data_IF_633299145416
#
_entry.id   IF_633299145416
#
_cell.length_a   1.000
_cell.length_b   1.000
_cell.length_c   1.000
_cell.angle_alpha   90.00
_cell.angle_beta   90.00
_cell.angle_gamma   90.00
#
_symmetry.space_group_name_H-M   'P 1'
#
loop_
_entity.id
_entity.type
_entity.pdbx_description
1 polymer ?
#
# COMPACT_ATOMS: atom_id res chain seq x y z
N UNK A 1 -22.81 -8.06 8.50
CA UNK A 1 -22.60 -7.78 9.36
C UNK A 1 -21.40 -9.28 10.02
N UNK A 2 -21.66 -10.51 9.36
CA UNK A 2 -20.49 -11.36 9.95
C UNK A 2 -18.88 -10.77 9.20
N UNK A 3 -19.15 -11.04 7.79
CA UNK A 3 -17.90 -10.62 7.12
C UNK A 3 -17.30 -9.35 7.47
N UNK A 4 -18.29 -8.00 8.01
CA UNK A 4 -17.36 -7.01 7.98
C UNK A 4 -16.53 -7.09 8.93
N UNK A 5 -17.45 -7.89 10.63
CA UNK A 5 -16.41 -7.75 11.86
C UNK A 5 -15.03 -8.51 11.43
N UNK A 6 -14.90 -9.70 10.08
CA UNK A 6 -13.67 -10.44 9.79
C UNK A 6 -12.80 -9.33 9.65
N UNK A 7 -13.07 -8.77 8.24
CA UNK A 7 -12.57 -7.39 7.99
C UNK A 7 -11.94 -6.44 8.61
N UNK A 8 -12.58 -6.14 10.12
CA UNK A 8 -12.25 -4.79 10.70
C UNK A 8 -11.45 -5.79 11.86
N UNK A 9 -11.30 -6.73 12.35
CA UNK A 9 -10.83 -8.14 13.07
C UNK A 9 -9.26 -8.09 11.92
N UNK A 10 -9.37 -8.24 10.92
CA UNK A 10 -8.06 -8.41 10.21
C UNK A 10 -7.13 -7.05 9.93
N UNK A 11 -7.65 -6.12 9.71
CA UNK A 11 -7.19 -4.54 10.03
C UNK A 11 -6.71 -4.27 11.25
N UNK A 12 -7.48 -4.79 12.23
CA UNK A 12 -6.95 -4.97 13.94
C UNK A 12 -5.32 -5.83 13.97
N UNK A 13 -5.84 -6.80 13.53
CA UNK A 13 -4.67 -7.60 13.39
C UNK A 13 -3.07 -7.01 12.60
N UNK A 14 -3.52 -6.38 11.15
CA UNK A 14 -2.50 -5.79 10.33
C UNK A 14 -1.88 -4.70 11.46
N UNK A 15 -2.64 -3.82 12.44
CA UNK A 15 -2.24 -2.50 13.05
C UNK A 15 -1.80 -3.45 14.30
N UNK A 16 -2.10 -4.49 14.87
CA UNK A 16 -1.28 -5.09 16.17
C UNK A 16 0.22 -5.34 15.63
N UNK A 17 0.32 -6.11 14.61
CA UNK A 17 2.03 -6.33 13.68
C UNK A 17 2.63 -5.20 13.65
N UNK A 18 1.98 -4.35 13.33
CA UNK A 18 2.65 -2.56 13.01
C UNK A 18 3.05 -2.50 14.35
N UNK A 19 2.40 -2.60 15.49
CA UNK A 19 2.90 -1.81 16.59
C UNK A 19 3.86 -2.64 17.27
N UNK A 20 3.76 -4.30 17.20
CA UNK A 20 4.76 -5.26 17.46
C UNK A 20 6.42 -5.00 17.13
N UNK A 21 6.24 -4.58 15.54
CA UNK A 21 7.20 -4.32 14.91
C UNK A 21 7.98 -2.64 15.50
N UNK A 22 6.73 -2.02 15.51
CA UNK A 22 7.68 -0.26 16.18
C UNK A 22 7.80 -0.37 17.40
N UNK A 23 7.40 -0.99 18.48
CA UNK A 23 7.82 -0.80 19.62
C UNK A 23 8.69 -1.76 20.36
N UNK A 24 9.54 -3.09 19.14
CA UNK A 24 10.33 -3.43 19.64
C UNK A 24 11.92 -2.99 18.88
N UNK A 25 12.91 -2.55 19.45
CA UNK A 25 14.40 -2.72 18.91
C UNK A 25 15.18 -4.04 18.96
N UNK A 26 14.30 -5.00 17.19
CA UNK A 26 14.93 -5.64 17.02
C UNK A 26 14.38 -7.01 16.87
N UNK A 27 14.42 -7.96 15.89
CA UNK A 27 15.09 -8.34 14.76
C UNK A 27 14.53 -8.21 13.59
N UNK A 28 15.43 -8.43 12.77
CA UNK A 28 14.89 -8.40 11.24
C UNK A 28 13.90 -9.97 11.08
N UNK A 29 14.41 -11.10 12.36
CA UNK A 29 13.52 -11.99 12.01
C UNK A 29 11.90 -11.78 12.48
N UNK A 30 11.84 -10.52 12.84
CA UNK A 30 10.59 -10.41 13.16
C UNK A 30 9.62 -9.97 12.11
N UNK A 31 10.39 -9.30 11.41
CA UNK A 31 10.11 -8.59 9.66
C UNK A 31 9.82 -10.41 8.66
N UNK A 32 11.33 -11.06 8.73
CA UNK A 32 11.11 -12.00 7.95
C UNK A 32 9.46 -13.13 8.68
N UNK A 33 9.75 -13.13 9.89
CA UNK A 33 8.44 -13.88 10.35
C UNK A 33 7.03 -13.58 9.50
N UNK A 34 7.04 -12.46 10.05
CA UNK A 34 5.98 -11.58 9.20
C UNK A 34 5.49 -12.11 8.07
N UNK A 35 6.59 -11.12 6.77
CA UNK A 35 6.52 -10.93 5.34
C UNK A 35 6.58 -12.92 5.03
N UNK A 36 7.41 -14.17 5.58
CA UNK A 36 6.92 -15.22 5.59
C UNK A 36 5.84 -15.93 5.63
N UNK A 37 4.76 -15.50 6.65
CA UNK A 37 3.61 -15.67 7.45
C UNK A 37 2.87 -15.24 5.86
N UNK A 38 2.88 -13.66 5.59
CA UNK A 38 1.77 -13.26 4.44
C UNK A 38 2.36 -14.42 2.90
N UNK A 39 3.82 -14.55 2.82
CA UNK A 39 3.83 -15.44 1.54
C UNK A 39 3.17 -16.67 1.83
N UNK A 40 3.02 -17.60 2.75
CA UNK A 40 2.41 -18.62 2.98
C UNK A 40 1.11 -18.72 2.96
N UNK A 41 0.51 -17.51 3.12
CA UNK A 41 -1.28 -17.31 3.11
C UNK A 41 -1.17 -17.25 1.23
N UNK A 42 -0.28 -16.76 0.30
CA UNK A 42 -0.32 -16.20 -0.75
C UNK A 42 -0.39 -18.10 -1.69
N UNK A 43 0.43 -18.65 -1.13
CA UNK A 43 0.89 -19.76 -1.56
C UNK A 43 -0.07 -21.22 -1.34
N UNK A 44 -0.58 -20.66 -0.33
CA UNK A 44 -1.78 -21.70 0.53
C UNK A 44 -3.33 -21.14 -0.76
N UNK A 45 -3.52 -20.12 -1.16
CA UNK A 45 -4.39 -19.38 -1.76
C UNK A 45 -3.99 -20.15 -3.37
N UNK A 46 -2.93 -20.31 -3.97
CA UNK A 46 -2.60 -20.30 -5.30
C UNK A 46 -3.15 -21.59 -5.32
N UNK A 47 -2.48 -22.87 -4.38
CA UNK A 47 -2.45 -23.93 -4.32
C UNK A 47 -4.18 -25.18 -3.90
N UNK A 48 -4.83 -23.98 -3.58
CA UNK A 48 -6.33 -24.32 -3.37
C UNK A 48 -6.90 -24.05 -4.57
N UNK A 49 -6.62 -22.39 -4.79
CA UNK A 49 -7.10 -22.65 -6.35
C UNK A 49 -7.39 -22.67 -7.79
N UNK A 50 -5.71 -23.09 -7.78
CA UNK A 50 -5.19 -23.83 -8.48
C UNK A 50 -4.85 -22.78 -9.76
N UNK A 51 -4.23 -23.28 -11.19
CA UNK A 51 -3.91 -22.59 -12.41
C UNK A 51 -2.69 -22.17 -12.74
N UNK A 52 -2.18 -21.66 -13.36
CA UNK A 52 -0.74 -21.10 -13.79
C UNK A 52 -0.80 -20.14 -14.77
N UNK A 53 0.52 -19.20 -14.39
CA UNK A 53 0.92 -18.11 -15.86
C UNK A 53 0.08 -17.02 -15.16
N UNK A 54 0.25 -15.98 -15.38
CA UNK A 54 -0.07 -14.74 -15.29
C UNK A 54 -1.00 -14.48 -14.27
N UNK A 55 -2.36 -14.74 -15.47
CA UNK A 55 -3.49 -14.62 -15.23
C UNK A 55 -4.84 -15.15 -14.20
N UNK A 56 -3.63 -16.21 -14.29
CA UNK A 56 -4.02 -17.22 -13.07
C UNK A 56 -4.34 -16.65 -11.46
N UNK A 57 -2.34 -15.99 -11.73
CA UNK A 57 -1.68 -15.55 -10.25
C UNK A 57 -3.17 -14.04 -10.23
N UNK A 58 -2.84 -13.07 -11.19
CA UNK A 58 -4.07 -12.33 -10.81
C UNK A 58 -5.30 -12.62 -10.07
N UNK A 59 -5.40 -13.40 -10.62
CA UNK A 59 -7.36 -14.02 -10.29
C UNK A 59 -7.25 -14.22 -9.09
N UNK A 60 -6.10 -14.82 -8.73
CA UNK A 60 -6.04 -15.32 -7.35
C UNK A 60 -5.95 -14.25 -6.04
N UNK A 61 -4.72 -13.42 -6.54
CA UNK A 61 -4.82 -12.21 -5.74
C UNK A 61 -5.81 -11.47 -6.08
N UNK A 62 -6.21 -11.30 -6.86
CA UNK A 62 -7.95 -10.75 -6.65
C UNK A 62 -8.81 -11.15 -5.81
N UNK A 63 -8.90 -12.30 -6.09
CA UNK A 63 -10.12 -13.09 -4.84
C UNK A 63 -9.51 -12.77 -3.31
N UNK A 64 -7.93 -13.02 -3.03
CA UNK A 64 -7.43 -13.16 -2.09
C UNK A 64 -7.92 -11.94 -1.46
N UNK A 65 -7.61 -10.89 -1.74
CA UNK A 65 -7.71 -9.13 -1.59
C UNK A 65 -9.27 -8.88 -1.12
N UNK A 66 -9.87 -8.85 -1.83
CA UNK A 66 -11.62 -9.02 -1.97
C UNK A 66 -11.99 -9.83 -1.28
N UNK A 67 -11.48 -10.80 -0.42
CA UNK A 67 -11.92 -11.60 0.62
C UNK A 67 -11.85 -11.13 2.05
N UNK A 68 -10.45 -10.40 1.76
CA UNK A 68 -9.86 -9.04 2.90
C UNK A 68 -10.63 -7.91 3.41
N UNK A 69 -11.34 -8.23 2.21
CA UNK A 69 -12.47 -6.29 1.93
C UNK A 69 -11.57 -4.96 0.97
N UNK A 70 -10.93 -5.34 0.51
CA UNK A 70 -10.27 -4.81 -0.84
C UNK A 70 -11.30 -4.75 -1.75
N UNK A 71 -11.55 -3.68 -2.34
CA UNK A 71 -11.95 -3.14 -3.71
C UNK A 71 -11.61 -3.28 -4.50
N UNK A 72 -11.35 -4.21 -5.45
CA UNK A 72 -10.49 -4.93 -6.33
C UNK A 72 -10.95 -5.23 -7.96
N UNK A 73 -10.30 -4.79 -8.25
CA UNK A 73 -10.47 -5.19 -10.52
C UNK A 73 -9.77 -5.91 -10.48
N UNK A 74 -9.82 -7.06 -11.48
CA UNK A 74 -9.04 -7.79 -12.29
C UNK A 74 -8.92 -7.47 -13.25
N UNK A 75 -7.93 -7.54 -14.37
CA UNK A 75 -7.79 -7.01 -15.95
C UNK A 75 -6.85 -8.27 -16.20
N UNK A 76 -6.46 -9.29 -16.88
CA UNK A 76 -5.87 -10.23 -17.72
C UNK A 76 -4.77 -10.21 -16.24
N UNK A 77 -3.70 -10.02 -16.44
CA UNK A 77 -2.62 -10.15 -15.51
C UNK A 77 -2.09 -9.05 -14.30
N UNK A 78 -3.44 -7.57 -14.46
CA UNK A 78 -3.29 -6.68 -13.87
C UNK A 78 -4.70 -6.96 -13.24
N UNK A 79 -3.89 -5.93 -11.60
CA UNK A 79 -5.03 -5.69 -10.54
C UNK A 79 -4.78 -4.46 -9.82
N UNK A 80 -6.08 -3.98 -9.86
CA UNK A 80 -6.08 -2.25 -9.51
C UNK A 80 -6.70 -2.71 -8.12
N UNK A 81 -6.12 -1.78 -7.00
CA UNK A 81 -7.32 -2.04 -5.87
C UNK A 81 -7.39 -0.28 -5.89
N UNK A 82 -8.70 -0.41 -5.67
CA UNK A 82 -9.57 1.18 -5.66
C UNK A 82 -9.67 1.68 -4.59
N UNK A 83 -9.85 0.59 -3.15
CA UNK A 83 -9.87 1.30 -2.22
C UNK A 83 -9.94 -0.21 -1.25
N UNK A 84 -9.70 -0.04 0.32
CA UNK A 84 -9.39 -0.71 0.72
C UNK A 84 -9.34 -0.06 2.53
N UNK A 85 -9.62 -1.08 3.54
CA UNK A 85 -10.48 -0.54 4.94
C UNK A 85 -8.95 0.29 5.56
N UNK A 86 -7.43 -0.51 5.10
CA UNK A 86 -6.38 -0.30 5.35
C UNK A 86 -5.98 1.36 5.11
N UNK A 87 -6.22 1.70 3.98
CA UNK A 87 -6.16 3.48 3.66
C UNK A 87 -6.44 4.37 4.34
N UNK A 88 -7.24 4.25 5.27
CA UNK A 88 -7.43 5.62 5.80
C UNK A 88 -6.76 5.36 7.31
N UNK A 89 -5.66 4.30 7.47
CA UNK A 89 -4.92 3.96 8.82
C UNK A 89 -3.22 4.43 7.56
N UNK A 90 -3.63 4.10 6.79
CA UNK A 90 -2.20 4.50 5.83
C UNK A 90 -2.43 6.40 6.46
N UNK A 91 -3.55 6.60 5.60
CA UNK A 91 -3.20 8.38 5.68
C UNK A 91 -2.88 8.79 7.20
N UNK A 92 -3.70 7.76 8.43
CA UNK A 92 -3.10 8.43 9.66
C UNK A 92 -1.60 8.37 10.03
N UNK A 93 -1.15 7.21 9.87
CA UNK A 93 -0.39 6.80 10.34
C UNK A 93 1.01 7.06 9.61
N UNK A 94 0.81 6.92 8.75
CA UNK A 94 2.34 7.40 7.70
C UNK A 94 2.54 6.64 6.52
N UNK A 95 4.06 7.35 6.45
CA UNK A 95 5.07 6.70 5.70
C UNK A 95 5.17 4.85 6.02
N UNK A 96 6.14 5.17 7.27
CA UNK A 96 5.73 3.82 8.28
C UNK A 96 5.02 2.51 8.33
N UNK A 97 3.80 3.06 8.19
CA UNK A 97 2.66 2.15 8.26
C UNK A 97 2.23 1.48 6.55
N UNK A 98 2.74 2.85 6.04
CA UNK A 98 2.47 2.04 4.56
C UNK A 98 3.46 1.25 3.78
N UNK A 99 4.54 1.44 4.22
CA UNK A 99 6.26 0.12 4.32
C UNK A 99 5.92 -0.77 4.93
N UNK A 100 5.10 -0.95 5.90
CA UNK A 100 4.76 -2.35 6.27
C UNK A 100 3.49 -3.19 5.67
N UNK A 101 2.46 -1.90 5.19
CA UNK A 101 1.24 -3.00 4.33
C UNK A 101 2.03 -3.46 2.97
N UNK A 102 2.85 -2.66 2.10
CA UNK A 102 3.27 -3.06 1.17
C UNK A 102 4.37 -3.86 1.27
N UNK A 103 5.48 -4.17 1.98
CA UNK A 103 6.61 -4.78 2.07
C UNK A 103 6.55 -5.59 2.82
N UNK A 104 5.50 -6.26 3.92
CA UNK A 104 5.44 -6.86 4.93
C UNK A 104 4.18 -7.79 4.58
N UNK A 105 3.20 -7.05 4.14
CA UNK A 105 2.02 -7.83 3.91
C UNK A 105 1.59 -7.77 2.03
N UNK A 106 1.77 -7.39 1.24
CA UNK A 106 1.40 -7.56 0.11
C UNK A 106 2.40 -7.91 -0.92
N UNK A 107 3.58 -7.69 -1.10
CA UNK A 107 4.37 -7.64 -1.84
C UNK A 107 4.77 -9.25 -1.24
N UNK A 108 5.21 -10.17 0.00
CA UNK A 108 4.98 -11.06 0.13
C UNK A 108 4.32 -12.39 -0.26
N UNK A 109 2.45 -11.99 -0.15
CA UNK A 109 1.46 -12.43 -0.24
C UNK A 109 1.55 -12.89 -1.82
N UNK A 110 1.82 -11.60 -2.63
CA UNK A 110 1.74 -11.95 -4.55
C UNK A 110 2.87 -12.55 -4.70
N UNK A 111 4.22 -12.61 -4.43
CA UNK A 111 5.63 -13.63 -4.46
C UNK A 111 5.04 -15.12 -3.94
N UNK A 112 4.34 -15.58 -3.09
CA UNK A 112 3.77 -16.49 -2.51
C UNK A 112 2.91 -16.85 -3.58
N UNK A 113 1.60 -16.48 -4.15
CA UNK A 113 0.76 -16.59 -5.31
C UNK A 113 2.18 -16.84 -6.54
N UNK A 114 2.76 -15.76 -6.80
CA UNK A 114 3.69 -16.15 -7.91
C UNK A 114 4.37 -17.33 -7.98
N UNK A 115 5.00 -17.54 -6.92
CA UNK A 115 5.79 -19.10 -6.59
C UNK A 115 4.53 -20.47 -7.09
N UNK A 116 3.36 -20.31 -6.70
CA UNK A 116 2.95 -21.36 -6.87
C UNK A 116 2.31 -21.56 -8.26
N UNK A 117 2.15 -20.65 -8.64
CA UNK A 117 1.01 -20.16 -10.45
C UNK A 117 2.15 -20.05 -11.26
N UNK A 118 3.68 -19.85 -11.43
CA UNK A 118 4.93 -19.66 -12.09
C UNK A 118 4.47 -18.17 -12.62
N UNK A 119 4.55 -17.15 -11.82
CA UNK A 119 4.43 -15.98 -12.46
C UNK A 119 5.08 -15.17 -11.46
N UNK A 120 5.58 -14.01 -12.01
CA UNK A 120 6.04 -12.70 -11.24
C UNK A 120 5.69 -11.39 -10.60
N UNK A 121 5.35 -11.10 -9.82
CA UNK A 121 4.62 -9.83 -9.12
C UNK A 121 5.32 -8.87 -9.55
N UNK A 122 5.23 -7.56 -9.56
CA UNK A 122 5.52 -6.04 -9.94
C UNK A 122 4.81 -5.73 -9.29
N UNK A 123 4.99 -4.64 -8.59
CA UNK A 123 3.93 -3.17 -8.03
C UNK A 123 4.22 -2.23 -8.65
N UNK A 124 3.45 -1.73 -9.78
CA UNK A 124 3.31 -0.98 -10.67
C UNK A 124 2.99 0.86 -10.08
N UNK A 125 2.71 -0.08 -8.87
CA UNK A 125 1.90 2.04 -8.30
C UNK A 125 1.65 1.32 -6.87
N UNK A 126 2.33 2.16 -5.95
CA UNK A 126 2.28 2.21 -4.60
C UNK A 126 1.97 3.23 -3.88
N UNK A 127 0.70 3.23 -2.70
CA UNK A 127 -0.02 4.20 -2.04
C UNK A 127 1.36 5.45 -1.17
N UNK A 128 2.60 4.30 -0.85
CA UNK A 128 3.29 4.86 -0.45
C UNK A 128 4.10 5.84 -1.61
N UNK A 129 3.90 6.25 -2.68
CA UNK A 129 4.27 7.08 -3.18
C UNK A 129 3.40 8.16 -3.19
N UNK A 130 2.18 8.20 -2.97
CA UNK A 130 1.39 8.81 -2.76
C UNK A 130 1.30 10.14 -1.45
N UNK A 131 1.87 9.20 -0.28
CA UNK A 131 2.32 9.66 0.53
C UNK A 131 3.61 10.53 1.03
N UNK A 132 4.79 9.78 -0.32
CA UNK A 132 6.19 10.40 -0.08
C UNK A 132 5.85 11.66 -0.93
N UNK A 133 5.06 11.71 -2.26
CA UNK A 133 4.31 13.13 -2.53
C UNK A 133 3.76 13.81 -1.69
N UNK A 134 2.83 13.36 -0.95
CA UNK A 134 2.07 14.18 -0.04
C UNK A 134 3.15 15.12 1.03
N UNK A 135 3.86 14.28 1.84
CA UNK A 135 5.11 14.51 2.64
C UNK A 135 5.92 15.83 1.95
N UNK A 136 6.19 15.56 0.56
CA UNK A 136 7.21 16.43 0.15
C UNK A 136 6.43 17.48 -0.22
N UNK A 137 5.71 17.66 -0.57
CA UNK A 137 4.24 18.44 -1.07
C UNK A 137 4.59 19.68 0.39
N UNK A 138 4.20 19.07 1.45
CA UNK A 138 3.86 19.52 2.71
C UNK A 138 5.50 20.51 3.62
N UNK A 139 6.20 19.15 3.34
CA UNK A 139 7.80 19.93 3.30
C UNK A 139 7.96 21.42 2.46
N UNK A 140 7.52 21.20 0.95
CA UNK A 140 7.63 22.18 0.35
C UNK A 140 6.83 23.34 0.59
N UNK A 141 5.37 23.09 1.04
CA UNK A 141 4.40 24.53 1.58
C UNK A 141 5.19 24.66 2.94
N UNK A 142 5.80 24.11 3.69
CA UNK A 142 6.29 24.81 5.27
C UNK A 142 7.52 25.56 4.91
N UNK A 143 8.31 24.91 3.66
CA UNK A 143 9.31 26.03 3.12
C UNK A 143 9.09 27.35 2.59
N UNK A 144 7.92 27.31 2.14
CA UNK A 144 7.52 28.24 1.36
C UNK A 144 6.96 29.27 2.45
N UNK A 145 6.31 29.22 3.25
CA UNK A 145 5.32 29.43 4.07
C UNK A 145 6.84 30.09 5.27
N UNK A 146 7.91 29.79 5.15
CA UNK A 146 8.91 30.20 6.23
C UNK A 146 9.68 31.21 5.55
N UNK A 147 10.05 31.14 4.09
CA UNK A 147 10.31 32.88 2.88
C UNK A 147 9.68 33.30 3.12
N UNK A 148 8.34 33.40 3.13
CA UNK A 148 7.35 34.28 3.41
C UNK A 148 7.32 35.55 4.86
N UNK A 149 7.19 34.27 5.47
CA UNK A 149 7.77 35.20 7.18
C UNK A 149 9.08 35.77 7.15
N UNK A 150 9.67 35.12 6.80
CA UNK A 150 11.14 35.63 6.47
C UNK A 150 11.53 37.11 5.54
N UNK A 151 9.95 37.32 5.00
CA UNK A 151 10.29 38.55 4.02
C UNK A 151 10.86 38.22 2.83
N UNK A 152 11.20 36.89 2.03
CA UNK A 152 11.70 36.52 1.05
C UNK A 152 11.25 35.99 0.69
N UNK A 153 9.59 36.34 0.39
CA UNK A 153 8.81 35.78 -0.54
C UNK A 153 7.77 36.89 -0.83
N UNK A 154 7.21 37.01 -1.74
CA UNK A 154 6.02 38.14 -1.97
C UNK A 154 4.60 36.89 -1.96
N UNK A 155 3.38 37.63 -0.84
CA UNK A 155 2.54 36.71 -0.95
C UNK A 155 1.79 36.20 -2.26
N UNK A 156 1.99 37.05 -3.29
CA UNK A 156 1.57 36.66 -4.82
C UNK A 156 2.79 35.25 -5.06
N UNK A 157 3.66 35.35 -4.95
CA UNK A 157 4.76 34.67 -5.58
C UNK A 157 4.74 32.93 -4.53
N UNK A 158 4.30 33.23 -3.21
CA UNK A 158 3.70 31.68 -1.91
C UNK A 158 2.31 31.71 -2.44
N UNK A 159 1.56 32.48 -2.93
CA UNK A 159 0.12 32.15 -3.54
C UNK A 159 0.11 31.06 -4.43
N UNK A 160 0.72 31.43 -5.98
CA UNK A 160 1.36 30.69 -6.89
C UNK A 160 1.80 29.68 -6.35
N UNK A 161 3.11 29.21 -5.35
CA UNK A 161 3.97 27.84 -5.11
C UNK A 161 2.75 27.19 -4.40
N UNK A 162 2.23 27.83 -3.83
CA UNK A 162 1.17 26.58 -3.17
C UNK A 162 -0.09 26.10 -4.16
N UNK A 163 -0.69 26.94 -4.88
CA UNK A 163 -1.11 26.01 -6.08
C UNK A 163 -1.05 25.44 -6.35
N UNK A 164 0.11 25.76 -7.37
CA UNK A 164 1.01 24.47 -8.02
C UNK A 164 1.54 23.57 -7.29
N UNK A 165 1.77 23.23 -6.18
CA UNK A 165 2.00 22.08 -4.92
C UNK A 165 0.36 21.37 -4.43
N UNK A 166 -0.75 22.33 -4.80
CA UNK A 166 -1.82 21.40 -4.83
C UNK A 166 -2.48 20.73 -5.97
N UNK A 167 -2.29 21.57 -6.98
CA UNK A 167 -2.14 20.61 -8.07
C UNK A 167 -1.73 19.56 -8.75
N UNK A 168 -0.31 19.71 -8.16
CA UNK A 168 0.55 18.47 -8.30
C UNK A 168 0.16 17.13 -7.33
N UNK A 169 -0.65 17.25 -6.50
CA UNK A 169 -1.48 16.41 -5.60
C UNK A 169 -2.61 15.96 -6.22
N UNK A 170 -3.55 16.05 -6.89
CA UNK A 170 -4.99 16.47 -7.88
C UNK A 170 -4.26 14.63 -8.82
N UNK A 171 -2.86 15.35 -9.57
CA UNK A 171 -2.50 14.14 -10.37
C UNK A 171 -1.78 12.79 -9.64
N UNK A 172 -2.06 12.65 -8.66
CA UNK A 172 -1.36 11.35 -8.19
C UNK A 172 -2.29 10.25 -8.13
N UNK A 173 -1.92 8.89 -8.48
CA UNK A 173 -2.88 7.56 -8.50
C UNK A 173 -3.33 7.51 -7.31
N UNK A 174 -4.50 7.39 -6.94
CA UNK A 174 -5.18 6.94 -6.11
C UNK A 174 -5.69 5.50 -5.57
N UNK A 175 -4.56 4.62 -6.56
CA UNK A 175 -5.19 3.41 -6.47
C UNK A 175 -3.59 2.63 -6.37
N UNK A 176 -3.96 1.63 -5.98
CA UNK A 176 -2.99 0.85 -5.84
C UNK A 176 -2.87 -0.53 -6.92
N UNK A 177 -1.71 -0.49 -7.93
CA UNK A 177 -1.93 -1.18 -9.22
C UNK A 177 -0.94 -2.67 -9.33
N UNK A 178 -1.01 -3.71 -9.19
CA UNK A 178 -0.15 -4.63 -8.93
C UNK A 178 -0.29 -5.94 -10.46
N UNK A 179 0.80 -6.29 -11.12
CA UNK A 179 0.93 -6.61 -12.50
C UNK A 179 1.96 -8.02 -12.30
N UNK A 180 1.49 -9.30 -12.80
CA UNK A 180 2.58 -10.41 -12.97
C UNK A 180 2.46 -10.75 -14.08
N UNK A 181 3.87 -10.99 -14.42
CA UNK A 181 4.49 -11.65 -15.81
C UNK A 181 4.60 -12.96 -15.74
#
# INVERSE_FOLDING_TARGET
MSLEILRDGFVAFIDGLWWGLRDNTGPLSMYEGYSNGFRQMGMEAAEKLGGKGPDAAASVAGQVLTAIGLDVEVKGPEITVRSCPIWNRILERGLEFSFHIEEICWRPLLEGIGEKTGAQPVVESSLRLLHIEKSKVEYKKGKAKKALDAGKLSAEEYNKQIDMLEASLENLAETGRYLFK
#
